data_IF_457615452160
#
_entry.id   IF_457615452160
#
_cell.length_a   1.000
_cell.length_b   1.000
_cell.length_c   1.000
_cell.angle_alpha   90.00
_cell.angle_beta   90.00
_cell.angle_gamma   90.00
#
_symmetry.space_group_name_H-M   'P 1'
#
loop_
_entity.id
_entity.type
_entity.pdbx_description
1 polymer ?
#
# COMPACT_ATOMS: atom_id res chain seq x y z
N UNK A 1 34.25 -20.04 12.78
CA UNK A 1 32.77 -21.01 12.34
C UNK A 1 31.70 -19.61 12.65
N UNK A 2 31.48 -19.43 13.72
CA UNK A 2 30.62 -18.27 14.03
C UNK A 2 30.91 -16.74 13.41
N UNK A 3 32.31 -16.16 13.01
CA UNK A 3 32.69 -15.23 12.23
C UNK A 3 32.24 -15.47 11.00
N UNK A 4 32.42 -16.92 10.13
CA UNK A 4 31.94 -16.98 8.59
C UNK A 4 30.24 -17.21 8.51
N UNK A 5 29.46 -17.86 9.86
CA UNK A 5 28.11 -17.31 9.70
C UNK A 5 27.54 -16.07 9.76
N UNK A 6 28.18 -15.10 10.24
CA UNK A 6 27.99 -13.51 10.09
C UNK A 6 28.34 -13.11 9.03
N UNK A 7 29.73 -12.93 8.21
CA UNK A 7 29.81 -12.16 7.09
C UNK A 7 28.71 -12.78 5.74
N UNK A 8 28.49 -14.48 5.77
CA UNK A 8 27.40 -14.61 4.94
C UNK A 8 26.00 -14.22 5.51
N UNK A 9 26.03 -14.12 6.63
CA UNK A 9 24.39 -13.34 6.75
C UNK A 9 24.53 -11.77 6.67
N UNK A 10 25.57 -10.94 6.25
CA UNK A 10 25.98 -9.75 6.01
C UNK A 10 25.75 -9.91 4.40
N UNK A 11 26.46 -10.31 3.90
CA UNK A 11 26.00 -10.43 2.39
C UNK A 11 24.92 -11.25 1.63
N UNK A 12 24.12 -11.73 2.73
CA UNK A 12 22.53 -12.33 2.63
C UNK A 12 21.94 -10.87 2.24
N UNK A 13 22.00 -10.11 3.72
CA UNK A 13 20.96 -8.84 3.40
C UNK A 13 21.43 -8.06 2.85
N UNK A 14 22.92 -7.63 2.06
CA UNK A 14 22.78 -6.83 1.50
C UNK A 14 22.33 -7.47 -0.22
N UNK A 15 22.69 -8.56 -0.23
CA UNK A 15 21.87 -8.35 -1.47
C UNK A 15 20.29 -8.74 -1.65
N UNK A 16 19.77 -8.75 -0.85
CA UNK A 16 18.34 -8.69 -0.73
C UNK A 16 17.69 -7.13 -0.65
N UNK A 17 19.13 -6.41 -0.11
CA UNK A 17 18.51 -4.92 -0.53
C UNK A 17 18.71 -4.48 -1.76
N UNK A 18 19.53 -5.17 -2.58
CA UNK A 18 20.49 -4.41 -3.72
C UNK A 18 18.74 -4.93 -4.71
N UNK A 19 17.90 -6.37 -4.08
CA UNK A 19 17.08 -6.81 -5.21
C UNK A 19 16.06 -6.24 -4.93
N UNK A 20 15.54 -5.50 -3.79
CA UNK A 20 14.74 -4.69 -3.95
C UNK A 20 14.46 -3.30 -3.92
N UNK A 21 16.05 -2.61 -3.90
CA UNK A 21 15.98 -1.76 -4.61
C UNK A 21 15.57 -1.09 -6.16
N UNK A 22 16.25 -2.83 -6.68
CA UNK A 22 16.11 -2.51 -8.03
C UNK A 22 14.81 -3.29 -8.20
N UNK A 23 14.17 -3.76 -7.76
CA UNK A 23 12.33 -3.97 -8.44
C UNK A 23 12.05 -2.68 -7.84
N UNK A 24 12.05 -1.85 -6.74
CA UNK A 24 11.03 -0.59 -6.57
C UNK A 24 11.15 0.01 -7.75
N UNK A 25 12.50 0.38 -8.07
CA UNK A 25 13.11 1.22 -9.10
C UNK A 25 12.46 0.64 -10.46
N UNK A 26 11.93 -0.39 -10.74
CA UNK A 26 11.87 -0.93 -11.64
C UNK A 26 10.37 -1.26 -12.01
N UNK A 27 9.34 -0.90 -10.78
CA UNK A 27 8.03 -1.23 -10.70
C UNK A 27 7.36 -0.56 -10.14
N UNK A 28 7.97 1.03 -9.84
CA UNK A 28 7.09 1.77 -9.32
C UNK A 28 5.81 1.95 -10.27
N UNK A 29 4.93 2.42 -9.36
CA UNK A 29 3.29 3.00 -10.06
C UNK A 29 3.82 4.22 -10.59
N UNK A 30 4.56 4.76 -10.17
CA UNK A 30 4.89 6.24 -11.40
C UNK A 30 5.63 6.27 -12.40
N UNK A 31 6.36 5.02 -12.76
CA UNK A 31 6.98 4.37 -13.68
C UNK A 31 8.68 4.22 -13.25
N UNK A 32 9.37 3.31 -14.06
CA UNK A 32 10.50 3.20 -13.75
C UNK A 32 11.54 4.46 -13.62
N UNK A 33 12.31 4.28 -12.32
CA UNK A 33 13.26 5.65 -11.75
C UNK A 33 14.90 5.46 -12.76
N UNK A 34 15.59 5.96 -12.91
CA UNK A 34 16.70 6.27 -13.14
C UNK A 34 17.49 5.95 -11.93
N UNK A 35 18.94 5.46 -11.92
CA UNK A 35 20.03 5.87 -10.74
C UNK A 35 19.96 7.16 -10.02
N UNK A 36 20.25 8.17 -11.61
CA UNK A 36 20.36 9.24 -11.08
C UNK A 36 19.10 10.28 -10.94
N UNK A 37 17.76 10.14 -10.97
CA UNK A 37 16.67 10.26 -11.14
C UNK A 37 16.22 10.39 -9.03
N UNK A 38 16.35 9.00 -8.84
CA UNK A 38 16.47 8.53 -7.79
C UNK A 38 17.43 8.77 -6.53
N UNK A 39 18.47 9.28 -7.20
CA UNK A 39 19.36 9.76 -6.16
C UNK A 39 18.90 10.94 -6.11
N UNK A 40 18.53 11.86 -6.95
CA UNK A 40 18.33 12.77 -6.71
C UNK A 40 17.29 13.61 -5.83
N UNK A 41 16.02 12.78 -6.10
CA UNK A 41 14.72 12.52 -5.48
C UNK A 41 15.26 12.34 -3.72
N UNK A 42 16.04 11.54 -3.53
CA UNK A 42 16.28 10.85 -2.30
C UNK A 42 17.31 11.79 -1.74
N UNK A 43 18.21 12.64 -2.24
CA UNK A 43 19.39 13.30 -1.63
C UNK A 43 20.36 12.61 -1.28
N UNK A 44 20.63 11.21 -1.95
CA UNK A 44 22.08 10.78 -1.65
C UNK A 44 22.45 10.56 -3.35
N UNK A 45 23.90 10.06 -2.94
CA UNK A 45 24.59 10.35 -4.47
C UNK A 45 24.14 9.23 -5.60
N UNK A 46 24.53 9.26 -6.60
CA UNK A 46 24.12 8.09 -7.34
C UNK A 46 25.21 6.93 -7.31
N UNK A 47 26.69 7.74 -6.57
CA UNK A 47 27.56 6.62 -6.92
C UNK A 47 27.27 5.43 -5.59
N UNK A 48 26.75 5.77 -4.40
CA UNK A 48 25.97 5.15 -3.53
C UNK A 48 24.73 4.26 -3.81
N UNK A 49 24.00 4.63 -4.41
CA UNK A 49 22.84 3.71 -5.42
C UNK A 49 23.12 2.73 -6.86
N UNK A 50 24.57 3.10 -7.19
CA UNK A 50 24.98 2.10 -8.15
C UNK A 50 25.90 1.07 -7.60
N UNK A 51 26.27 1.50 -6.18
CA UNK A 51 27.19 0.57 -5.69
C UNK A 51 26.50 -0.73 -4.50
N UNK A 52 24.88 -0.02 -4.31
CA UNK A 52 23.86 -0.69 -3.84
C UNK A 52 23.42 -1.77 -4.34
N UNK A 53 23.25 -1.37 -5.64
CA UNK A 53 22.96 -2.07 -6.65
C UNK A 53 24.03 -3.46 -7.46
N UNK A 54 25.09 -3.44 -7.03
CA UNK A 54 26.58 -4.50 -7.45
C UNK A 54 25.99 -5.32 -6.60
N UNK A 55 26.58 -6.44 -7.07
CA UNK A 55 26.67 -7.84 -6.67
C UNK A 55 27.79 -7.59 -5.03
N UNK A 56 28.47 -6.80 -5.05
CA UNK A 56 28.99 -6.88 -3.65
C UNK A 56 27.94 -6.01 -2.71
N UNK A 57 27.47 -5.55 -2.98
CA UNK A 57 26.33 -4.15 -2.47
C UNK A 57 27.23 -3.23 -2.06
N UNK A 58 26.56 -2.50 -1.06
CA UNK A 58 27.38 -1.64 -0.30
C UNK A 58 26.47 -1.28 1.41
N UNK A 59 27.33 -1.10 1.89
CA UNK A 59 26.60 -0.62 3.62
C UNK A 59 26.13 0.97 3.48
N UNK A 60 24.55 0.16 3.09
CA UNK A 60 23.90 1.63 2.96
C UNK A 60 23.50 1.63 4.69
N UNK A 61 23.40 3.11 4.95
CA UNK A 61 23.11 3.51 6.62
C UNK A 61 21.28 3.68 6.74
N UNK A 62 20.87 3.15 7.85
CA UNK A 62 19.65 3.20 7.93
C UNK A 62 18.83 4.46 7.60
N UNK A 63 19.49 5.24 7.71
CA UNK A 63 18.91 6.85 7.54
C UNK A 63 18.73 6.98 5.39
N UNK A 64 19.91 6.11 4.90
CA UNK A 64 20.11 6.18 3.71
C UNK A 64 18.91 5.34 3.16
N UNK A 65 18.27 4.19 3.65
CA UNK A 65 17.51 3.42 3.33
C UNK A 65 15.80 4.14 3.24
N UNK A 66 16.12 5.01 4.51
CA UNK A 66 14.78 5.80 4.85
C UNK A 66 14.32 6.99 3.68
N UNK A 67 15.54 7.93 3.29
CA UNK A 67 15.75 8.65 2.56
C UNK A 67 14.87 8.18 1.11
N UNK A 68 15.74 7.09 0.84
CA UNK A 68 15.29 5.99 -0.44
C UNK A 68 13.77 5.95 -0.38
N UNK A 69 13.44 5.04 0.64
CA UNK A 69 12.03 4.47 0.70
C UNK A 69 11.13 5.82 0.93
N UNK A 70 11.15 7.02 1.90
CA UNK A 70 10.47 8.14 1.65
C UNK A 70 10.44 9.30 0.26
N UNK A 71 11.65 8.82 -0.72
CA UNK A 71 11.12 9.51 -1.53
C UNK A 71 10.94 8.89 -2.93
N UNK A 72 10.51 7.53 -2.79
CA UNK A 72 9.54 6.44 -3.10
C UNK A 72 7.73 6.66 -3.30
N UNK A 73 8.12 7.48 -1.81
CA UNK A 73 6.33 7.64 -1.07
C UNK A 73 5.85 6.50 -0.36
N UNK A 74 7.00 5.23 0.17
CA UNK A 74 7.11 4.43 1.21
C UNK A 74 7.45 4.69 2.55
N UNK A 75 6.48 4.89 3.43
CA UNK A 75 6.55 4.74 5.17
C UNK A 75 6.68 4.14 5.86
N UNK A 76 6.59 2.42 5.15
CA UNK A 76 7.23 1.37 5.96
C UNK A 76 8.88 1.26 5.98
N UNK A 77 9.08 1.42 6.74
CA UNK A 77 10.56 1.24 7.39
C UNK A 77 11.77 0.20 7.11
N UNK A 78 10.79 -0.90 7.62
CA UNK A 78 10.82 -2.12 7.20
C UNK A 78 11.28 -2.59 5.43
N UNK A 79 10.76 -1.89 5.15
CA UNK A 79 10.57 -2.29 3.12
C UNK A 79 12.22 -2.81 2.69
N UNK A 80 13.10 -2.17 2.96
CA UNK A 80 14.22 -2.73 2.82
C UNK A 80 14.45 -3.85 3.24
N UNK A 81 14.12 -4.32 4.52
CA UNK A 81 15.17 -5.31 5.63
C UNK A 81 14.28 -6.66 5.61
N UNK A 82 12.93 -6.52 5.65
CA UNK A 82 11.65 -7.65 6.10
C UNK A 82 11.34 -8.07 4.45
N UNK A 83 11.00 -9.11 4.07
CA UNK A 83 10.78 -9.86 3.30
C UNK A 83 8.89 -9.83 3.16
N UNK A 84 8.08 -9.66 4.09
CA UNK A 84 6.68 -9.89 4.51
C UNK A 84 6.43 -8.05 3.85
N UNK A 85 7.09 -7.05 4.38
CA UNK A 85 6.63 -5.83 4.68
C UNK A 85 7.34 -5.53 3.11
N UNK A 86 8.35 -6.05 2.70
CA UNK A 86 8.74 -5.61 0.87
C UNK A 86 7.22 -6.24 -0.07
N UNK A 87 6.53 -7.26 0.36
CA UNK A 87 5.63 -8.45 -0.41
C UNK A 87 4.41 -7.78 -0.50
N UNK A 88 3.99 -7.16 1.23
CA UNK A 88 3.09 -6.44 1.26
C UNK A 88 2.77 -4.79 0.65
N UNK A 89 3.97 -4.12 0.36
CA UNK A 89 4.21 -2.64 0.04
C UNK A 89 4.06 -3.26 -1.70
N UNK A 90 4.62 -4.29 -1.70
CA UNK A 90 4.04 -3.78 -3.50
C UNK A 90 2.64 -4.43 -3.55
N UNK A 91 2.34 -5.37 -3.39
CA UNK A 91 1.11 -5.48 -3.44
C UNK A 91 -0.09 -4.09 -3.54
N UNK A 92 0.41 -3.91 -2.41
CA UNK A 92 -0.27 -2.10 -2.29
C UNK A 92 0.45 -1.16 -3.26
N UNK A 93 1.29 -0.77 -3.85
CA UNK A 93 1.26 -0.18 -4.70
C UNK A 93 1.20 -0.75 -6.41
N UNK A 94 1.14 -1.93 -6.24
CA UNK A 94 0.62 -2.71 -7.53
C UNK A 94 -1.24 -2.07 -7.14
N UNK A 95 -1.79 -2.34 -6.62
CA UNK A 95 -2.93 -1.84 -6.39
C UNK A 95 -3.48 -0.35 -6.80
N UNK A 96 -3.11 0.11 -6.31
CA UNK A 96 -2.92 1.89 -6.39
C UNK A 96 -2.36 2.04 -8.60
N UNK A 97 -1.77 1.88 -8.76
CA UNK A 97 -1.52 1.38 -10.48
C UNK A 97 -3.12 1.29 -10.96
N UNK A 98 -3.36 0.33 -10.41
CA UNK A 98 -5.17 -0.19 -11.03
C UNK A 98 -5.93 0.46 -10.69
N UNK A 99 -6.13 1.39 -9.76
CA UNK A 99 -7.15 2.85 -9.20
C UNK A 99 -7.11 3.99 -9.99
N UNK A 100 -5.82 4.26 -10.59
CA UNK A 100 -5.76 5.42 -11.11
C UNK A 100 -5.88 5.10 -12.69
N UNK A 101 -5.95 3.67 -13.78
CA UNK A 101 -6.55 3.75 -14.61
C UNK A 101 -8.12 3.84 -15.01
N UNK A 102 -8.57 4.73 -15.27
CA UNK A 102 -9.07 4.82 -17.41
C UNK A 102 -8.21 5.70 -17.59
N UNK A 103 -7.80 5.66 -19.03
CA UNK A 103 -7.38 5.78 -20.08
C UNK A 103 -6.73 7.77 -20.42
N UNK A 104 -5.21 7.21 -20.15
CA UNK A 104 -4.48 8.42 -21.28
C UNK A 104 -3.36 9.03 -20.33
N UNK A 105 -2.01 9.68 -20.73
CA UNK A 105 -1.17 10.31 -19.88
C UNK A 105 -2.07 11.94 -20.24
N UNK A 106 -2.10 12.14 -18.47
CA UNK A 106 -2.58 13.89 -18.32
C UNK A 106 -1.72 14.11 -17.10
N UNK A 107 -1.00 14.50 -16.98
CA UNK A 107 -0.09 15.48 -16.12
C UNK A 107 -1.18 16.58 -15.77
N UNK A 108 -1.55 15.85 -14.15
CA UNK A 108 -2.10 17.38 -13.32
C UNK A 108 -2.07 17.23 -11.89
N UNK A 109 -1.76 18.04 -11.22
CA UNK A 109 -0.87 18.39 -9.68
C UNK A 109 -2.20 17.64 -8.85
N UNK A 110 -1.60 17.10 -7.91
CA UNK A 110 -2.55 16.25 -6.40
C UNK A 110 -2.77 17.29 -5.66
N UNK A 111 -3.89 17.74 -5.53
CA UNK A 111 -4.34 18.41 -4.41
C UNK A 111 -5.86 18.18 -4.03
N UNK A 112 -6.61 17.94 -4.97
CA UNK A 112 -8.09 18.09 -5.04
C UNK A 112 -8.57 16.78 -5.23
N UNK A 113 -8.50 16.07 -5.69
CA UNK A 113 -8.81 14.52 -6.22
C UNK A 113 -9.47 13.42 -4.88
N UNK A 114 -8.43 13.70 -3.54
CA UNK A 114 -9.08 12.87 -2.74
C UNK A 114 -10.02 12.91 -1.66
N UNK A 115 -10.71 14.24 -1.74
CA UNK A 115 -11.51 14.51 -0.97
C UNK A 115 -13.16 14.21 -1.83
N UNK A 116 -13.09 14.65 -2.90
CA UNK A 116 -14.62 14.54 -3.83
C UNK A 116 -14.28 13.02 -4.01
N UNK A 117 -13.18 11.83 -4.09
CA UNK A 117 -13.30 10.62 -4.30
C UNK A 117 -14.07 10.00 -3.04
N UNK A 118 -13.85 10.42 -1.77
CA UNK A 118 -14.25 9.97 -0.60
C UNK A 118 -15.71 10.27 -0.19
N UNK A 119 -16.09 11.42 -0.78
CA UNK A 119 -17.23 11.78 -0.22
C UNK A 119 -18.35 11.38 -1.39
N UNK A 120 -17.68 10.65 -2.99
CA UNK A 120 -18.54 9.51 -3.19
C UNK A 120 -19.25 8.40 -2.89
N UNK A 121 -17.80 8.23 -1.70
CA UNK A 121 -17.93 6.69 -1.35
C UNK A 121 -19.06 6.73 -0.40
N UNK A 122 -19.28 7.79 0.19
CA UNK A 122 -19.88 8.20 1.37
C UNK A 122 -21.30 8.51 1.03
N UNK A 123 -21.49 8.83 -0.11
CA UNK A 123 -23.06 9.02 -0.91
C UNK A 123 -23.31 7.91 -1.41
N UNK A 124 -22.57 7.07 -1.80
CA UNK A 124 -23.39 5.71 -2.33
C UNK A 124 -23.33 4.72 -1.02
N UNK A 125 -22.60 4.96 0.15
CA UNK A 125 -23.18 3.59 1.39
C UNK A 125 -24.44 4.64 1.89
N UNK A 126 -24.71 5.94 2.32
CA UNK A 126 -25.68 6.74 2.44
C UNK A 126 -26.89 6.17 1.77
N UNK A 127 -26.99 6.32 0.30
CA UNK A 127 -27.64 5.85 -0.67
C UNK A 127 -28.17 4.28 -0.54
N UNK A 128 -27.54 3.43 -0.44
CA UNK A 128 -27.33 2.03 -0.19
C UNK A 128 -28.14 1.93 1.59
N UNK A 129 -27.76 2.54 2.17
CA UNK A 129 -28.84 2.75 3.54
C UNK A 129 -29.67 3.16 3.65
N UNK A 130 -30.16 3.95 2.69
CA UNK A 130 -31.16 4.68 2.44
C UNK A 130 -32.65 3.74 1.91
N UNK A 131 -31.96 3.02 1.24
CA UNK A 131 -32.33 1.65 0.34
C UNK A 131 -32.85 0.59 0.50
N UNK A 132 -32.06 0.24 1.79
CA UNK A 132 -32.71 -1.12 2.91
C UNK A 132 -33.57 -0.52 4.15
N UNK A 133 -33.49 1.13 4.36
CA UNK A 133 -34.27 1.53 5.15
C UNK A 133 -35.62 1.31 4.93
N UNK A 134 -35.99 1.67 3.27
CA UNK A 134 -36.64 1.66 3.24
C UNK A 134 -37.86 0.37 2.72
N UNK A 135 -36.83 -0.95 2.36
CA UNK A 135 -37.21 -2.29 2.05
C UNK A 135 -37.38 -2.92 3.33
N UNK A 136 -36.98 -2.18 4.35
CA UNK A 136 -37.42 -2.69 5.99
C UNK A 136 -38.99 -1.89 6.61
N UNK A 137 -39.44 -0.64 5.60
CA UNK A 137 -40.45 -0.47 6.12
C UNK A 137 -41.61 -0.42 5.22
N UNK A 138 -41.10 -1.00 4.07
CA UNK A 138 -42.30 -1.86 3.12
C UNK A 138 -42.65 -2.94 3.17
N UNK A 139 -42.11 -3.49 4.84
CA UNK A 139 -42.02 -5.15 4.98
C UNK A 139 -44.00 -5.11 5.69
N UNK A 140 -44.67 -5.75 5.24
CA UNK A 140 -45.96 -5.80 6.08
C UNK A 140 -45.72 -5.69 7.64
N UNK A 141 -46.44 -5.04 7.91
CA UNK A 141 -46.66 -5.18 9.80
C UNK A 141 -46.99 -6.74 10.04
N UNK A 142 -46.40 -7.74 11.05
CA UNK A 142 -47.08 -9.05 12.09
C UNK A 142 -48.46 -9.02 11.69
N UNK A 143 -49.25 -9.77 11.69
CA UNK A 143 -50.12 -9.82 11.58
C UNK A 143 -50.51 -10.07 13.04
N UNK A 144 -51.14 -9.35 13.80
CA UNK A 144 -52.15 -8.74 15.08
C UNK A 144 -53.33 -10.31 14.91
N UNK A 145 -52.64 -10.91 15.62
CA UNK A 145 -53.47 -12.01 16.46
C UNK A 145 -53.30 -13.04 17.02
N UNK A 146 -52.54 -12.52 18.30
CA UNK A 146 -52.60 -13.62 19.23
C UNK A 146 -53.65 -14.15 19.77
N UNK A 147 -54.45 -14.76 19.85
CA UNK A 147 -55.43 -15.30 20.89
C UNK A 147 -55.28 -15.35 22.12
N UNK A 148 -56.10 -14.66 22.81
CA UNK A 148 -56.14 -14.74 24.16
C UNK A 148 -56.17 -15.52 25.06
N UNK A 149 -55.17 -15.97 25.61
CA UNK A 149 -55.35 -17.49 26.45
C UNK A 149 -55.87 -16.87 28.05
N UNK A 150 -57.01 -16.97 28.02
CA UNK A 150 -57.82 -16.87 29.33
C UNK A 150 -58.89 -17.50 28.77
N UNK A 151 -59.05 -19.34 29.03
CA UNK A 151 -60.27 -19.57 29.33
C UNK A 151 -59.89 -21.14 29.50
N UNK A 152 -59.27 -21.16 30.53
CA UNK A 152 -58.79 -22.11 31.55
C UNK A 152 -59.24 -22.19 33.36
N UNK A 153 -60.59 -21.96 33.51
CA UNK A 153 -60.78 -22.07 35.08
C UNK A 153 -62.69 -22.53 34.83
N UNK A 154 -62.76 -23.88 34.77
CA UNK A 154 -64.10 -24.03 35.54
C UNK A 154 -64.21 -25.90 35.75
#
# INVERSE_FOLDING_TARGET
MLQQEGDERIHRVKADVARRLRYVRQHHPEGPFTLAGLAERAGVSKRTLSQAESADGCNLTLETLLKVSHSLGISRDGYFLDEQVFEQVNSELAALDTLDAPGGPSKASPVAAPVDRLSGLIGEILASAAQAQSALRDLPAPPHGLPDRDDERR
#
